data_IF_543839638066
#
_entry.id   IF_543839638066
#
_cell.length_a   1.000
_cell.length_b   1.000
_cell.length_c   1.000
_cell.angle_alpha   90.00
_cell.angle_beta   90.00
_cell.angle_gamma   90.00
#
_symmetry.space_group_name_H-M   'P 1'
#
loop_
_entity.id
_entity.type
_entity.pdbx_description
1 polymer ?
#
# COMPACT_ATOMS: atom_id res chain seq x y z
N UNK A 1 -5.28 -0.46 6.37
CA UNK A 1 -5.40 -0.45 4.79
C UNK A 1 -3.93 -0.67 3.57
N UNK A 2 -4.50 -1.05 3.16
CA UNK A 2 -3.64 -2.27 2.35
C UNK A 2 -2.37 -0.96 1.35
N UNK A 3 -1.04 -1.58 2.09
CA UNK A 3 0.04 -1.25 1.76
C UNK A 3 0.44 -2.30 0.75
N UNK A 4 0.77 -2.02 -0.96
CA UNK A 4 1.85 -2.66 -1.73
C UNK A 4 2.87 -2.70 -1.05
N UNK A 5 4.22 -3.15 -1.06
CA UNK A 5 5.45 -3.53 -1.10
C UNK A 5 5.81 -2.74 -2.54
N UNK A 6 6.65 -2.21 -2.87
CA UNK A 6 7.15 -2.27 -4.58
C UNK A 6 8.47 -3.10 -4.67
N UNK A 7 8.84 -3.43 -3.65
CA UNK A 7 10.11 -4.66 -4.10
C UNK A 7 9.71 -5.92 -4.12
N UNK A 8 8.87 -6.73 -3.30
CA UNK A 8 8.50 -8.12 -2.64
C UNK A 8 7.12 -8.04 -3.17
N UNK A 9 6.11 -6.72 -4.07
CA UNK A 9 4.95 -6.97 -3.98
C UNK A 9 3.88 -7.32 -3.36
N UNK A 10 3.80 -7.69 -1.99
CA UNK A 10 3.22 -8.34 -0.92
C UNK A 10 2.45 -6.87 -0.72
N UNK A 11 0.97 -7.34 -0.32
CA UNK A 11 0.27 -6.46 0.31
C UNK A 11 0.33 -6.61 2.19
N UNK A 12 0.94 -5.48 2.46
CA UNK A 12 0.91 -5.20 4.31
C UNK A 12 -0.08 -4.07 4.22
N UNK A 13 -0.23 -5.21 5.90
CA UNK A 13 -0.95 -3.96 6.59
C UNK A 13 0.32 -3.35 7.36
N UNK A 14 0.39 -2.03 8.08
CA UNK A 14 1.12 -0.64 8.30
C UNK A 14 0.41 -0.59 9.43
N UNK A 15 0.67 -0.98 11.11
CA UNK A 15 0.44 0.03 12.25
C UNK A 15 1.68 1.13 12.37
N UNK A 16 1.00 2.12 12.02
CA UNK A 16 1.55 3.63 11.85
C UNK A 16 2.12 3.75 13.49
N UNK A 17 1.80 3.27 14.69
CA UNK A 17 2.19 3.10 15.78
C UNK A 17 2.93 2.63 16.42
N UNK A 18 3.68 1.94 16.48
CA UNK A 18 5.09 0.94 16.60
C UNK A 18 6.04 0.66 15.57
N UNK A 19 5.57 0.68 14.11
CA UNK A 19 6.63 0.03 13.24
C UNK A 19 7.39 0.67 12.24
N UNK A 20 6.77 1.68 11.99
CA UNK A 20 7.00 3.11 10.73
C UNK A 20 6.63 2.63 9.67
N UNK A 21 7.07 3.16 8.78
CA UNK A 21 7.02 3.49 7.65
C UNK A 21 8.31 2.08 6.54
N UNK A 22 7.58 0.89 7.33
CA UNK A 22 9.00 -0.46 6.59
C UNK A 22 7.91 -1.47 6.53
N UNK A 23 8.33 -2.14 5.35
CA UNK A 23 7.89 -3.57 5.00
C UNK A 23 8.47 -4.54 5.78
N UNK A 24 7.59 -5.31 6.96
CA UNK A 24 8.33 -6.58 7.42
C UNK A 24 9.00 -7.75 6.85
N UNK A 25 8.87 -7.57 5.54
CA UNK A 25 8.89 -9.10 4.77
C UNK A 25 10.48 -8.70 4.08
N UNK A 26 10.59 -7.39 3.78
CA UNK A 26 11.82 -7.17 3.18
C UNK A 26 12.27 -5.62 3.59
N UNK A 27 12.34 -5.09 4.74
CA UNK A 27 12.79 -4.21 5.13
C UNK A 27 12.53 -2.73 4.09
N UNK A 28 12.30 -2.77 3.08
CA UNK A 28 11.72 -1.36 2.50
C UNK A 28 10.90 -0.90 2.72
N UNK A 29 11.08 0.64 2.47
CA UNK A 29 10.45 1.62 2.96
C UNK A 29 9.26 2.24 2.22
N UNK A 30 9.33 2.07 0.43
CA UNK A 30 8.58 2.76 0.24
C UNK A 30 7.12 1.43 -0.01
N UNK A 31 6.40 2.09 -0.06
CA UNK A 31 4.95 1.50 -0.22
C UNK A 31 4.31 2.65 -0.57
N UNK A 32 3.27 1.57 -1.64
CA UNK A 32 2.22 2.01 -2.28
C UNK A 32 0.91 1.95 -2.21
N UNK A 33 0.10 2.79 -2.00
CA UNK A 33 -1.24 2.41 -1.39
C UNK A 33 -1.80 1.96 -2.45
N UNK A 34 -3.10 0.78 -2.14
CA UNK A 34 -3.73 -0.22 -3.34
C UNK A 34 -4.98 0.74 -3.45
N UNK A 35 -5.32 0.75 -4.80
CA UNK A 35 -6.26 1.51 -5.24
C UNK A 35 -7.86 0.64 -4.72
N UNK A 36 -8.51 1.64 -4.43
CA UNK A 36 -9.60 1.45 -3.86
C UNK A 36 -10.62 0.51 -3.96
N UNK A 37 -11.51 -0.64 -3.83
CA UNK A 37 -12.47 -1.17 -5.09
C UNK A 37 -13.37 -0.35 -5.34
N UNK A 38 -13.49 1.06 -4.44
CA UNK A 38 -14.47 1.89 -5.15
C UNK A 38 -14.75 2.18 -6.73
N UNK A 39 -16.22 1.66 -7.38
CA UNK A 39 -15.97 2.23 -8.76
C UNK A 39 -16.13 3.67 -8.79
N UNK A 40 -15.34 4.60 -9.78
CA UNK A 40 -15.12 6.25 -10.05
C UNK A 40 -15.94 5.87 -11.41
N UNK A 41 -17.28 7.10 -11.29
CA UNK A 41 -17.40 7.46 -12.29
C UNK A 41 -16.71 8.68 -13.04
N UNK A 42 -16.87 8.20 -14.37
CA UNK A 42 -15.46 9.51 -14.83
C UNK A 42 -15.98 9.84 -16.34
N UNK A 43 -16.25 11.23 -16.51
CA UNK A 43 -17.33 11.69 -17.57
C UNK A 43 -15.87 11.31 -18.90
N UNK A 44 -16.45 10.17 -19.77
CA UNK A 44 -15.56 10.61 -21.46
C UNK A 44 -16.05 11.80 -22.25
N UNK A 45 -14.88 12.41 -22.22
CA UNK A 45 -14.49 13.82 -22.71
C UNK A 45 -14.62 13.29 -24.26
#
# INVERSE_FOLDING_TARGET
>A
MAYKCTRCKKIVEIDYEYSGIRCPYCGHRILMKERPTTVKKMKAV
#
